data_IF_292783093367
#
_entry.id   IF_292783093367
#
_cell.length_a   1.000
_cell.length_b   1.000
_cell.length_c   1.000
_cell.angle_alpha   90.00
_cell.angle_beta   90.00
_cell.angle_gamma   90.00
#
_symmetry.space_group_name_H-M   'P 1'
#
loop_
_entity.id
_entity.type
_entity.pdbx_description
1 polymer ?
#
# COMPACT_ATOMS: atom_id res chain seq x y z
N UNK A 1 -4.08 8.37 -15.96
CA UNK A 1 -3.26 8.36 -14.66
C UNK A 1 -3.55 7.26 -13.79
N UNK A 2 -2.50 6.94 -13.26
CA UNK A 2 -1.68 5.95 -12.35
C UNK A 2 -1.96 6.21 -10.68
N UNK A 3 -2.54 5.49 -10.03
CA UNK A 3 -3.04 5.30 -8.77
C UNK A 3 -1.90 6.22 -7.55
N UNK A 4 -1.07 5.96 -7.63
CA UNK A 4 0.70 6.82 -7.43
C UNK A 4 0.10 8.78 -7.30
N UNK A 5 -0.10 8.76 -8.55
CA UNK A 5 -0.40 10.05 -9.32
C UNK A 5 -2.00 10.68 -8.81
N UNK A 6 -2.90 9.83 -8.68
CA UNK A 6 -4.34 10.11 -7.91
C UNK A 6 -3.94 9.72 -6.62
N UNK A 7 -3.63 9.60 -5.81
CA UNK A 7 -3.08 9.54 -4.52
C UNK A 7 -2.62 11.17 -4.15
N UNK A 8 -1.39 11.47 -5.01
CA UNK A 8 -0.69 12.70 -4.86
C UNK A 8 -1.93 14.29 -5.03
N UNK A 9 -2.23 14.03 -5.62
CA UNK A 9 -3.85 14.77 -6.07
C UNK A 9 -4.29 14.81 -4.78
N UNK A 10 -4.83 13.98 -4.52
CA UNK A 10 -5.99 14.07 -3.00
C UNK A 10 -5.11 14.29 -1.49
N UNK A 11 -3.85 14.41 -1.48
CA UNK A 11 -2.98 14.88 -0.44
C UNK A 11 -2.19 16.04 -1.00
N UNK A 12 -2.25 16.78 -2.25
CA UNK A 12 -2.61 18.01 -2.41
C UNK A 12 -3.07 19.43 -2.63
N UNK A 13 -4.53 18.33 -2.37
CA UNK A 13 -5.81 19.12 -2.65
C UNK A 13 -6.16 19.51 -3.85
N UNK A 14 -6.02 19.34 -4.88
CA UNK A 14 -6.39 19.31 -6.49
C UNK A 14 -8.26 19.08 -6.43
N UNK A 15 -8.76 20.19 -6.65
CA UNK A 15 -10.26 20.45 -6.80
C UNK A 15 -10.73 19.86 -8.37
N UNK A 16 -10.73 18.28 -8.35
CA UNK A 16 -11.18 17.97 -9.49
C UNK A 16 -11.77 16.44 -9.61
N UNK A 17 -12.65 16.42 -8.85
CA UNK A 17 -13.73 15.63 -8.90
C UNK A 17 -15.16 16.02 -7.88
N UNK A 18 -15.78 16.82 -8.36
CA UNK A 18 -17.35 17.09 -7.36
C UNK A 18 -17.95 16.91 -8.55
N UNK A 19 -19.43 16.12 -8.50
CA UNK A 19 -19.93 16.20 -10.02
C UNK A 19 -20.64 14.30 -9.37
N UNK A 20 -22.07 14.70 -8.78
CA UNK A 20 -23.04 14.26 -8.75
C UNK A 20 -23.48 12.44 -8.66
N UNK A 21 -24.21 12.09 -7.57
CA UNK A 21 -24.54 10.20 -7.59
C UNK A 21 -25.76 9.68 -8.27
N UNK A 22 -25.14 8.71 -8.33
CA UNK A 22 -26.06 7.38 -8.26
C UNK A 22 -26.70 7.40 -7.04
N UNK A 23 -28.24 7.03 -6.89
CA UNK A 23 -28.36 6.23 -5.83
C UNK A 23 -28.40 4.66 -6.71
N UNK A 24 -28.24 3.80 -5.39
CA UNK A 24 -27.97 2.75 -5.63
C UNK A 24 -27.37 1.96 -6.80
N UNK A 25 -26.11 1.45 -7.22
CA UNK A 25 -25.60 0.56 -7.96
C UNK A 25 -24.19 -0.25 -7.51
N UNK A 26 -24.27 -1.59 -7.28
CA UNK A 26 -24.27 -2.32 -7.96
C UNK A 26 -23.21 -2.17 -8.86
N UNK A 27 -22.36 -3.73 -8.61
CA UNK A 27 -21.20 -4.04 -9.37
C UNK A 27 -20.62 -3.22 -10.76
N UNK A 28 -20.19 -2.36 -11.48
CA UNK A 28 -19.89 -1.76 -12.12
C UNK A 28 -17.80 -2.11 -12.30
N UNK A 29 -17.74 -3.08 -13.24
CA UNK A 29 -16.54 -4.07 -13.36
C UNK A 29 -16.29 -2.45 -14.36
N UNK A 30 -15.31 -2.42 -14.89
CA UNK A 30 -14.43 -1.75 -15.72
C UNK A 30 -13.17 -1.26 -15.76
N UNK A 31 -12.72 0.10 -14.83
CA UNK A 31 -11.78 0.90 -15.02
C UNK A 31 -10.81 0.66 -13.72
N UNK A 32 -11.27 0.03 -12.71
CA UNK A 32 -10.86 0.07 -11.36
C UNK A 32 -10.12 -0.62 -10.93
N UNK A 33 -9.64 -2.57 -11.45
CA UNK A 33 -8.79 -3.46 -11.41
C UNK A 33 -7.17 -3.02 -10.81
N UNK A 34 -6.68 -1.95 -11.34
CA UNK A 34 -5.49 -1.58 -10.67
C UNK A 34 -5.90 -1.22 -9.26
N UNK A 35 -6.56 -0.82 -8.67
CA UNK A 35 -6.71 -0.20 -6.97
C UNK A 35 -7.46 -1.39 -6.34
N UNK A 36 -8.03 -2.60 -6.64
CA UNK A 36 -7.92 -3.88 -5.72
C UNK A 36 -6.76 -4.76 -5.23
N UNK A 37 -7.03 -4.56 -3.44
CA UNK A 37 -6.15 -4.89 -3.32
C UNK A 37 -6.34 -5.76 -1.86
N UNK A 38 -6.35 -7.38 -2.06
CA UNK A 38 -6.62 -7.79 -1.17
C UNK A 38 -8.16 -8.15 -0.74
N UNK A 39 -9.06 -7.89 -1.87
CA UNK A 39 -10.04 -7.71 -1.55
C UNK A 39 -11.23 -6.37 -1.59
N UNK A 40 -10.17 -5.24 -1.31
CA UNK A 40 -10.32 -3.46 -1.18
C UNK A 40 -10.10 -3.20 -2.42
N UNK A 41 -10.93 -2.29 -2.82
CA UNK A 41 -10.91 -1.17 -3.66
C UNK A 41 -10.47 -0.03 -3.13
N UNK A 42 -8.78 0.62 -3.01
CA UNK A 42 -8.62 1.36 -1.99
C UNK A 42 -9.04 3.23 -2.66
N UNK A 43 -9.07 3.10 -3.72
CA UNK A 43 -9.79 4.44 -4.30
C UNK A 43 -10.96 4.70 -3.64
N UNK A 44 -11.81 3.57 -3.91
CA UNK A 44 -13.46 3.63 -3.19
C UNK A 44 -13.44 4.11 -2.01
N UNK A 45 -12.46 3.13 -0.90
CA UNK A 45 -12.71 3.64 0.23
C UNK A 45 -12.00 4.91 0.74
N UNK A 46 -11.93 5.27 -0.03
CA UNK A 46 -10.78 6.76 0.37
C UNK A 46 -11.90 8.10 -0.35
N UNK A 47 -12.67 7.48 -1.48
CA UNK A 47 -13.84 8.56 -2.37
C UNK A 47 -14.75 8.60 -1.13
N UNK A 48 -15.14 6.95 -0.43
CA UNK A 48 -16.23 6.80 0.42
C UNK A 48 -16.36 7.36 1.63
N UNK A 49 -15.19 8.35 2.01
CA UNK A 49 -14.37 8.56 3.07
C UNK A 49 -14.73 10.39 2.86
N UNK A 50 -14.43 10.67 1.72
CA UNK A 50 -14.57 12.52 1.37
C UNK A 50 -16.11 12.50 1.48
N UNK A 51 -16.63 11.47 0.86
CA UNK A 51 -18.09 11.73 0.53
C UNK A 51 -18.91 11.98 2.20
N UNK A 52 -18.37 11.47 2.92
CA UNK A 52 -18.68 11.30 4.33
C UNK A 52 -18.42 12.85 4.69
N UNK A 53 -17.75 13.63 4.61
CA UNK A 53 -17.72 14.86 4.71
C UNK A 53 -19.19 15.80 4.29
N UNK A 54 -19.37 15.87 2.78
CA UNK A 54 -19.93 16.59 2.37
C UNK A 54 -21.69 16.13 3.11
N UNK A 55 -21.72 14.65 3.11
CA UNK A 55 -22.82 14.19 3.79
C UNK A 55 -23.23 15.06 4.95
N UNK A 56 -21.69 15.09 5.92
CA UNK A 56 -22.44 15.56 7.17
C UNK A 56 -22.98 17.14 6.84
N UNK A 57 -21.87 17.88 6.04
CA UNK A 57 -22.78 19.12 5.56
C UNK A 57 -23.55 19.04 4.69
N UNK A 58 -24.43 18.23 4.44
CA UNK A 58 -25.90 18.63 4.07
C UNK A 58 -26.88 17.98 5.09
N UNK A 59 -26.58 17.48 6.08
CA UNK A 59 -27.24 17.33 7.42
C UNK A 59 -27.51 18.53 8.07
N UNK A 60 -26.25 18.57 8.54
CA UNK A 60 -26.20 20.03 9.13
C UNK A 60 -27.06 21.28 8.57
N UNK A 61 -27.08 21.54 7.07
CA UNK A 61 -27.59 22.44 6.91
C UNK A 61 -29.28 22.37 6.61
N UNK A 62 -29.63 21.19 6.62
CA UNK A 62 -30.90 20.60 6.75
C UNK A 62 -31.17 20.26 5.46
N UNK A 63 -30.35 19.82 4.44
CA UNK A 63 -30.85 19.52 3.22
C UNK A 63 -31.02 18.07 3.07
N UNK A 64 -30.20 17.09 3.23
CA UNK A 64 -30.25 15.78 3.78
C UNK A 64 -31.70 15.38 4.28
N UNK A 65 -31.67 14.06 3.52
CA UNK A 65 -33.19 13.88 3.80
C UNK A 65 -33.08 12.41 4.48
N UNK A 66 -31.93 12.28 4.59
CA UNK A 66 -31.08 10.62 5.43
C UNK A 66 -31.80 10.75 7.23
N UNK A 67 -31.80 9.52 7.30
CA UNK A 67 -32.17 9.38 8.63
C UNK A 67 -31.23 8.84 9.22
N UNK A 68 -29.63 9.35 9.32
CA UNK A 68 -28.78 9.02 10.30
C UNK A 68 -29.14 8.71 11.50
N UNK A 69 -28.25 7.76 12.15
CA UNK A 69 -28.29 6.80 13.54
C UNK A 69 -26.97 7.54 14.09
N UNK A 70 -26.83 8.29 15.49
CA UNK A 70 -25.74 8.62 16.09
C UNK A 70 -24.99 7.20 16.41
N UNK A 71 -25.77 6.56 16.90
CA UNK A 71 -25.05 4.39 17.26
C UNK A 71 -24.65 4.50 15.89
N UNK A 72 -24.98 4.42 14.97
CA UNK A 72 -24.72 3.29 13.33
C UNK A 72 -23.64 4.55 13.10
N UNK A 73 -23.47 5.85 13.07
CA UNK A 73 -22.39 6.06 12.53
C UNK A 73 -20.74 6.60 12.98
N UNK A 74 -20.90 6.44 14.55
CA UNK A 74 -20.02 5.90 15.70
C UNK A 74 -19.50 4.55 15.25
N UNK A 75 -19.99 3.88 14.97
CA UNK A 75 -19.16 2.67 14.74
C UNK A 75 -18.31 2.10 12.82
N UNK A 76 -16.99 2.05 13.61
CA UNK A 76 -16.24 1.70 12.67
C UNK A 76 -16.12 0.58 11.81
N UNK A 77 -17.34 -0.44 12.41
CA UNK A 77 -17.12 -1.58 11.32
C UNK A 77 -18.58 -1.46 10.23
N UNK A 78 -19.38 -0.55 10.34
CA UNK A 78 -20.73 -0.51 9.17
C UNK A 78 -20.25 -0.32 8.02
N UNK A 79 -19.27 0.39 7.77
CA UNK A 79 -18.90 1.06 6.40
C UNK A 79 -18.26 -0.31 5.86
N UNK A 80 -17.95 0.20 4.16
CA UNK A 80 -17.36 -1.28 3.50
C UNK A 80 -15.48 -1.36 4.18
N UNK A 81 -14.96 -0.25 4.21
CA UNK A 81 -13.13 -0.29 4.76
C UNK A 81 -13.72 -1.04 6.45
N UNK A 82 -14.27 -0.81 6.98
CA UNK A 82 -14.53 -0.81 8.18
C UNK A 82 -14.52 -2.73 8.39
N UNK A 83 -15.90 -3.23 7.40
CA UNK A 83 -15.75 -4.19 7.31
C UNK A 83 -14.77 -5.15 7.18
N UNK A 84 -14.39 -4.53 5.88
CA UNK A 84 -12.60 -5.03 5.04
C UNK A 84 -11.69 -5.09 6.25
N UNK A 85 -11.31 -4.28 7.53
CA UNK A 85 -10.54 -4.20 8.53
C UNK A 85 -10.96 -4.94 9.66
N UNK A 86 -12.11 -5.42 9.53
CA UNK A 86 -12.56 -6.66 10.89
C UNK A 86 -13.13 -7.67 10.17
N UNK A 87 -12.28 -8.52 9.07
CA UNK A 87 -12.34 -9.25 8.08
C UNK A 87 -10.69 -9.48 7.32
N UNK A 88 -11.11 -9.66 6.02
CA UNK A 88 -9.64 -9.82 5.50
C UNK A 88 -8.80 -8.68 5.41
N UNK A 89 -8.94 -7.85 5.30
CA UNK A 89 -8.00 -6.74 5.64
C UNK A 89 -6.94 -7.17 7.17
N UNK A 90 -7.92 -7.22 8.61
CA UNK A 90 -7.28 -7.94 9.40
C UNK A 90 -6.63 -9.09 9.88
N UNK A 91 -6.97 -10.11 8.91
CA UNK A 91 -6.25 -11.20 8.70
C UNK A 91 -5.05 -10.85 7.73
N UNK A 92 -4.99 -9.84 6.92
CA UNK A 92 -4.06 -10.03 6.08
C UNK A 92 -2.65 -8.83 6.33
N UNK A 93 -3.21 -7.62 6.85
CA UNK A 93 -2.12 -6.73 7.43
C UNK A 93 -2.33 -6.46 8.51
N UNK A 94 -2.78 -7.10 9.59
CA UNK A 94 -2.92 -7.03 11.18
C UNK A 94 -1.78 -6.88 11.77
N UNK A 95 -0.67 -7.51 11.16
CA UNK A 95 0.55 -7.47 11.54
C UNK A 95 1.39 -6.00 11.43
N UNK A 96 0.61 -5.18 10.48
CA UNK A 96 1.22 -3.97 9.77
C UNK A 96 1.05 -2.73 10.88
N UNK A 97 2.01 -2.13 11.35
CA UNK A 97 1.64 -0.97 12.59
C UNK A 97 0.54 0.22 11.55
N UNK A 98 1.16 0.11 10.29
CA UNK A 98 0.04 0.96 9.65
C UNK A 98 -1.20 0.88 9.27
N UNK A 99 -1.27 -0.37 9.07
CA UNK A 99 -2.81 -1.19 9.37
C UNK A 99 -3.43 -0.71 10.64
N UNK A 100 -2.95 -0.85 11.52
CA UNK A 100 -3.13 -0.95 13.34
C UNK A 100 -3.35 0.60 13.33
N UNK A 101 -2.35 1.70 12.84
CA UNK A 101 -2.65 3.09 12.88
C UNK A 101 -3.76 3.19 12.03
N UNK A 102 -4.02 2.92 10.88
CA UNK A 102 -5.31 2.99 10.27
C UNK A 102 -6.47 2.96 10.64
N UNK A 103 -6.55 1.81 11.44
CA UNK A 103 -8.18 1.00 12.36
C UNK A 103 -7.93 1.67 13.24
N UNK A 104 -7.11 2.26 14.05
CA UNK A 104 -7.45 3.31 15.26
C UNK A 104 -8.08 4.74 15.14
N UNK A 105 -7.57 4.95 13.66
CA UNK A 105 -7.88 6.63 12.92
C UNK A 105 -9.14 6.59 12.84
N UNK A 106 -9.64 5.37 12.06
CA UNK A 106 -10.46 4.96 11.56
C UNK A 106 -12.00 5.03 12.54
N UNK A 107 -11.82 4.37 13.59
CA UNK A 107 -12.44 4.05 15.01
C UNK A 107 -12.52 5.17 15.48
N UNK A 108 -11.65 6.34 15.29
CA UNK A 108 -11.65 7.68 15.80
C UNK A 108 -12.03 8.51 14.91
N UNK A 109 -12.46 8.55 13.73
CA UNK A 109 -13.20 9.15 12.35
C UNK A 109 -14.61 8.67 12.53
N UNK A 110 -14.82 8.31 12.82
CA UNK A 110 -16.36 7.72 12.75
C UNK A 110 -17.06 7.99 14.46
N UNK A 111 -15.79 7.62 15.34
CA UNK A 111 -17.02 8.46 16.76
C UNK A 111 -16.51 9.89 16.79
N UNK A 112 -15.64 10.82 15.50
CA UNK A 112 -15.67 12.13 15.65
C UNK A 112 -17.07 12.36 14.62
N UNK A 113 -17.37 11.79 13.49
CA UNK A 113 -18.35 12.13 13.26
C UNK A 113 -19.76 11.66 13.48
N UNK A 114 -19.73 11.25 14.64
CA UNK A 114 -20.86 10.57 15.64
C UNK A 114 -21.04 11.99 16.70
N UNK A 115 -19.86 12.39 17.10
CA UNK A 115 -19.74 13.91 17.89
C UNK A 115 -20.99 14.97 16.86
N UNK A 116 -19.99 15.29 15.67
CA UNK A 116 -20.75 15.74 14.63
C UNK A 116 -22.24 15.96 14.42
N UNK A 117 -22.56 14.34 14.28
CA UNK A 117 -24.31 14.61 14.01
C UNK A 117 -24.85 14.34 15.32
N UNK A 118 -24.46 14.01 16.70
CA UNK A 118 -25.53 14.55 17.90
C UNK A 118 -25.43 15.75 17.81
N UNK A 119 -24.28 16.42 17.72
CA UNK A 119 -24.50 18.18 17.96
C UNK A 119 -25.84 18.87 16.73
N UNK A 120 -25.42 18.27 15.45
CA UNK A 120 -26.63 18.30 14.43
C UNK A 120 -28.05 18.03 14.99
N UNK A 121 -27.61 17.12 15.60
CA UNK A 121 -29.59 16.35 15.92
C UNK A 121 -30.18 17.45 16.89
N UNK A 122 -29.40 17.88 17.85
CA UNK A 122 -29.36 18.47 18.92
C UNK A 122 -30.45 20.41 18.40
N UNK A 123 -29.70 20.43 17.25
CA UNK A 123 -29.67 21.69 16.36
C UNK A 123 -28.36 22.72 16.56
N UNK A 124 -27.41 22.05 17.11
CA UNK A 124 -26.06 23.07 17.19
C UNK A 124 -25.55 22.89 15.49
N UNK A 125 -26.01 23.53 14.70
CA UNK A 125 -25.54 23.29 13.61
C UNK A 125 -24.60 24.17 13.68
N UNK A 126 -23.91 25.19 14.55
CA UNK A 126 -22.45 26.03 14.57
C UNK A 126 -21.63 25.24 15.18
N UNK A 127 -21.52 24.44 16.62
CA UNK A 127 -20.84 23.32 17.08
C UNK A 127 -20.73 22.03 16.13
N UNK A 128 -21.65 21.44 15.15
CA UNK A 128 -21.63 20.60 14.74
C UNK A 128 -20.46 21.13 13.35
N UNK A 129 -20.72 22.09 12.94
CA UNK A 129 -19.59 22.67 11.65
C UNK A 129 -18.31 22.97 12.36
N UNK A 130 -18.25 23.12 13.41
CA UNK A 130 -16.93 23.50 13.91
C UNK A 130 -16.11 22.10 14.56
N UNK A 131 -16.85 21.48 14.82
CA UNK A 131 -16.19 19.74 14.83
C UNK A 131 -16.07 19.24 13.42
N UNK A 132 -16.72 19.36 12.83
CA UNK A 132 -16.69 18.65 11.09
C UNK A 132 -15.55 19.66 10.92
N UNK A 133 -14.70 20.97 10.53
CA UNK A 133 -14.45 21.80 9.96
C UNK A 133 -12.83 21.77 10.86
N UNK A 134 -12.69 21.58 12.21
CA UNK A 134 -11.59 21.46 12.44
C UNK A 134 -10.85 20.07 13.81
N UNK A 135 -10.35 20.64 14.40
CA UNK A 135 -9.92 19.43 15.29
C UNK A 135 -9.96 17.90 15.19
N UNK A 136 -10.53 16.84 15.94
CA UNK A 136 -10.14 15.73 15.57
C UNK A 136 -10.85 15.25 14.35
N UNK A 137 -11.89 15.28 13.81
CA UNK A 137 -12.54 14.88 12.74
C UNK A 137 -11.42 15.15 11.34
N UNK A 138 -11.29 16.36 11.57
CA UNK A 138 -9.92 16.59 10.62
C UNK A 138 -8.27 15.74 10.48
N UNK A 139 -7.96 16.20 11.49
CA UNK A 139 -7.13 15.12 11.76
C UNK A 139 -7.11 13.71 11.84
N UNK A 140 -8.41 13.20 11.88
CA UNK A 140 -8.36 11.44 11.75
C UNK A 140 -8.68 11.57 10.40
N UNK A 141 -9.70 12.07 9.49
CA UNK A 141 -9.88 11.92 8.43
C UNK A 141 -8.63 12.09 7.29
N UNK A 142 -8.13 12.79 7.36
CA UNK A 142 -6.89 13.06 7.03
C UNK A 142 -5.58 11.90 7.05
N UNK A 143 -5.74 11.28 8.37
CA UNK A 143 -4.48 10.42 8.50
C UNK A 143 -5.34 8.88 8.24
N UNK A 144 -6.45 9.06 8.00
CA UNK A 144 -7.25 7.42 7.63
C UNK A 144 -6.43 7.76 5.90
N UNK A 145 -6.69 9.09 5.44
CA UNK A 145 -6.24 9.02 3.84
C UNK A 145 -5.08 8.06 3.79
N UNK A 146 -4.48 9.18 4.44
CA UNK A 146 -2.47 8.98 4.50
C UNK A 146 -2.11 8.16 4.25
N UNK A 147 -2.79 7.17 6.09
CA UNK A 147 -2.50 5.87 5.92
C UNK A 147 -3.01 5.03 4.58
N UNK A 148 -4.32 4.98 4.47
CA UNK A 148 -4.86 3.97 2.85
C UNK A 148 -3.82 3.92 2.00
N UNK A 149 -3.15 5.48 1.63
CA UNK A 149 -2.40 5.52 0.85
C UNK A 149 -0.87 4.60 0.92
N UNK A 150 -0.39 4.89 2.30
CA UNK A 150 0.76 4.30 2.84
C UNK A 150 0.82 2.91 3.07
N UNK A 151 -0.20 2.33 2.89
CA UNK A 151 -1.06 0.66 2.98
C UNK A 151 -0.71 -0.19 1.27
N UNK A 152 -1.18 1.23 0.84
CA UNK A 152 -1.46 0.71 -0.92
C UNK A 152 -0.51 0.36 -1.32
N UNK A 153 1.01 1.68 -0.99
CA UNK A 153 1.99 1.53 -1.43
C UNK A 153 2.74 0.47 -0.69
N UNK A 154 2.84 0.42 0.41
CA UNK A 154 3.48 -0.81 1.03
C UNK A 154 3.03 -2.32 -0.03
N UNK A 155 1.63 -2.57 0.44
CA UNK A 155 1.15 -3.58 -0.17
C UNK A 155 1.30 -4.19 -1.95
N UNK A 156 1.11 -2.71 -2.57
CA UNK A 156 1.82 -2.72 -3.75
C UNK A 156 3.12 -3.12 -4.47
N UNK A 157 4.08 -2.31 -3.36
CA UNK A 157 5.59 -2.43 -3.01
C UNK A 157 6.22 -3.90 -2.98
N UNK A 158 5.52 -4.53 -2.08
CA UNK A 158 5.73 -6.25 -1.55
C UNK A 158 5.49 -7.09 -3.29
N UNK A 159 4.59 -6.55 -3.85
CA UNK A 159 4.37 -7.64 -5.10
C UNK A 159 5.35 -6.83 -6.23
N UNK A 160 5.33 -5.41 -6.41
CA UNK A 160 6.56 -4.89 -7.08
C UNK A 160 7.84 -4.99 -6.80
N UNK A 161 8.46 -5.59 -5.87
CA UNK A 161 9.62 -6.37 -5.27
C UNK A 161 9.77 -7.58 -6.42
N UNK A 162 8.72 -8.39 -6.00
CA UNK A 162 8.62 -9.82 -6.83
C UNK A 162 8.68 -9.27 -8.18
N UNK A 163 7.86 -8.80 -8.58
CA UNK A 163 7.29 -8.39 -10.09
C UNK A 163 8.97 -7.50 -10.81
N UNK A 164 9.37 -7.00 -9.74
CA UNK A 164 10.50 -6.18 -10.16
C UNK A 164 11.69 -7.17 -10.63
N UNK A 165 12.02 -8.24 -9.24
CA UNK A 165 13.09 -9.17 -10.22
C UNK A 165 12.88 -10.20 -10.78
N UNK A 166 11.37 -10.27 -11.33
CA UNK A 166 11.00 -11.20 -12.17
C UNK A 166 11.32 -10.28 -13.82
N UNK A 167 10.92 -8.71 -13.80
CA UNK A 167 11.46 -8.60 -14.79
C UNK A 167 13.22 -7.55 -15.34
N UNK A 168 13.57 -7.99 -13.90
CA UNK A 168 15.01 -7.80 -13.66
C UNK A 168 15.86 -8.96 -14.44
N UNK A 169 15.54 -10.24 -14.19
CA UNK A 169 15.63 -11.31 -14.93
C UNK A 169 15.71 -11.17 -16.62
N UNK A 170 14.64 -10.89 -16.76
CA UNK A 170 14.14 -10.69 -18.52
C UNK A 170 15.13 -9.59 -18.91
N UNK A 171 15.77 -8.38 -18.01
CA UNK A 171 16.61 -7.39 -18.88
C UNK A 171 18.39 -7.73 -18.72
N UNK A 172 18.22 -8.73 -18.08
CA UNK A 172 20.22 -9.42 -17.92
C UNK A 172 19.46 -10.34 -18.97
N UNK A 173 18.87 -10.89 -19.34
CA UNK A 173 18.78 -11.59 -19.95
C UNK A 173 19.31 -11.27 -21.60
N UNK A 174 18.68 -10.25 -21.60
CA UNK A 174 18.46 -9.38 -22.98
C UNK A 174 19.64 -8.89 -23.34
N UNK A 175 19.92 -8.37 -22.14
CA UNK A 175 21.83 -7.54 -22.13
C UNK A 175 22.74 -8.90 -22.39
N UNK A 176 22.74 -9.66 -21.72
CA UNK A 176 23.31 -11.36 -22.20
C UNK A 176 23.33 -11.72 -24.11
N UNK A 177 22.12 -11.55 -24.51
CA UNK A 177 21.55 -11.60 -25.40
C UNK A 177 22.11 -10.16 -26.76
N UNK A 178 22.36 -9.47 -26.69
CA UNK A 178 22.82 -8.55 -26.98
C UNK A 178 21.11 -7.85 -27.82
N UNK A 179 19.99 -8.21 -26.94
CA UNK A 179 18.37 -7.02 -27.42
C UNK A 179 18.71 -5.99 -26.74
N UNK A 180 19.52 -5.94 -25.99
CA UNK A 180 19.95 -4.53 -25.00
C UNK A 180 20.91 -3.41 -25.40
N UNK A 181 20.47 -2.32 -25.27
CA UNK A 181 21.85 -1.60 -25.03
C UNK A 181 21.92 -0.65 -23.92
N UNK A 182 21.19 -1.00 -23.30
CA UNK A 182 21.55 -0.44 -21.81
C UNK A 182 23.26 -1.22 -21.44
N UNK A 183 24.05 0.10 -20.22
CA UNK A 183 25.05 0.13 -20.34
C UNK A 183 24.63 -0.20 -18.33
N UNK A 184 24.75 -1.48 -18.52
CA UNK A 184 25.02 -2.42 -17.27
C UNK A 184 26.07 -2.15 -16.29
N UNK A 185 26.08 -1.51 -15.21
CA UNK A 185 27.93 -2.14 -14.56
C UNK A 185 27.76 -3.15 -13.30
N UNK A 186 28.53 -3.87 -13.51
CA UNK A 186 28.31 -5.43 -12.23
C UNK A 186 28.62 -4.63 -11.30
N UNK A 187 29.57 -3.54 -10.78
CA UNK A 187 29.92 -2.91 -9.90
C UNK A 187 28.22 -2.07 -8.69
N UNK A 188 27.42 -1.66 -9.72
CA UNK A 188 26.13 -1.36 -9.54
C UNK A 188 25.26 -2.02 -9.02
N UNK A 189 25.51 -3.21 -9.76
CA UNK A 189 24.31 -4.09 -9.85
C UNK A 189 24.47 -5.21 -8.28
N UNK A 190 25.95 -5.17 -8.32
CA UNK A 190 26.64 -6.34 -7.08
C UNK A 190 25.75 -5.27 -5.54
N UNK A 191 25.29 -4.54 -5.92
CA UNK A 191 24.74 -3.54 -4.94
C UNK A 191 23.49 -3.48 -4.49
N UNK A 192 23.27 -4.26 -3.11
CA UNK A 192 21.55 -4.27 -2.78
C UNK A 192 21.08 -3.59 -1.65
N UNK A 193 21.38 -2.36 -2.00
CA UNK A 193 20.97 -1.06 -1.50
C UNK A 193 20.29 -0.08 -2.37
N UNK A 194 20.15 -0.43 -4.07
CA UNK A 194 20.17 0.55 -4.64
C UNK A 194 18.36 0.10 -5.65
N UNK A 195 18.25 -1.27 -5.29
CA UNK A 195 16.58 -1.58 -5.35
C UNK A 195 15.66 -0.85 -4.63
N UNK A 196 14.48 -1.20 -5.04
CA UNK A 196 13.32 -0.86 -4.13
C UNK A 196 13.28 -1.92 -3.03
N UNK A 197 13.45 -2.74 -2.90
CA UNK A 197 13.70 -4.05 -1.73
C UNK A 197 14.58 -3.62 -0.91
N UNK A 198 16.27 -3.30 -1.64
CA UNK A 198 17.14 -2.99 -0.91
C UNK A 198 16.80 -1.90 -0.36
N UNK A 199 16.59 -0.28 -0.45
CA UNK A 199 16.23 0.77 -0.14
C UNK A 199 14.92 0.13 1.38
N UNK A 200 14.59 -0.59 0.97
CA UNK A 200 13.50 -0.82 2.51
C UNK A 200 14.30 -1.47 3.38
N UNK A 201 15.12 -2.37 2.77
CA UNK A 201 16.31 -3.45 3.69
C UNK A 201 16.95 -2.64 4.63
N UNK A 202 17.66 -1.48 4.20
CA UNK A 202 18.63 -0.78 4.45
C UNK A 202 18.13 0.58 5.24
N UNK A 203 16.71 0.73 4.99
CA UNK A 203 16.04 1.86 5.52
C UNK A 203 15.18 1.25 6.42
N UNK A 204 13.39 1.53 6.59
CA UNK A 204 12.46 1.39 7.34
C UNK A 204 12.27 0.05 7.65
N UNK A 205 12.93 -0.93 6.76
CA UNK A 205 12.84 -2.40 7.21
C UNK A 205 13.68 -2.85 8.27
N UNK A 206 14.89 -2.28 7.84
CA UNK A 206 16.06 -2.33 8.84
C UNK A 206 15.58 -2.24 10.46
N UNK A 207 14.91 -0.67 10.69
CA UNK A 207 14.60 -0.46 11.54
C UNK A 207 13.61 -0.66 12.45
N UNK A 208 12.95 -1.59 11.79
CA UNK A 208 11.45 -2.61 12.37
C UNK A 208 12.21 -4.01 12.45
N UNK A 209 12.50 -4.37 11.57
CA UNK A 209 12.59 -5.98 11.91
C UNK A 209 14.12 -6.83 12.03
N UNK A 210 15.13 -5.46 12.08
CA UNK A 210 16.71 -5.66 12.59
C UNK A 210 16.42 -6.83 13.72
N UNK A 211 15.56 -6.81 14.35
CA UNK A 211 15.59 -7.90 15.81
C UNK A 211 14.92 -9.03 15.16
N UNK A 212 14.43 -9.27 14.27
CA UNK A 212 13.42 -10.41 13.72
C UNK A 212 14.57 -11.06 12.77
N UNK A 213 14.78 -12.66 13.48
CA UNK A 213 15.69 -13.79 13.01
C UNK A 213 15.37 -14.19 11.05
N UNK A 214 14.39 -13.82 10.97
CA UNK A 214 13.62 -14.08 9.64
C UNK A 214 14.24 -12.59 7.99
N UNK A 215 13.87 -11.19 8.86
CA UNK A 215 14.63 -9.90 8.41
C UNK A 215 16.21 -10.23 8.05
N UNK A 216 16.89 -10.72 9.08
CA UNK A 216 18.50 -10.92 9.43
C UNK A 216 18.44 -12.31 7.69
N UNK A 217 17.78 -12.93 7.76
CA UNK A 217 18.15 -14.40 6.86
C UNK A 217 17.61 -13.69 5.29
N UNK A 218 16.67 -12.70 5.26
CA UNK A 218 16.10 -12.15 4.06
C UNK A 218 17.23 -11.16 3.99
N UNK A 219 18.20 -10.31 4.34
CA UNK A 219 18.92 -9.17 3.89
C UNK A 219 20.28 -9.92 3.57
N UNK A 220 20.39 -11.11 4.07
CA UNK A 220 21.36 -12.07 3.90
C UNK A 220 21.47 -12.52 2.34
N UNK A 221 20.41 -12.85 1.89
CA UNK A 221 19.38 -13.79 0.52
C UNK A 221 19.47 -12.95 0.05
N UNK A 222 19.30 -11.52 0.20
CA UNK A 222 18.79 -10.37 -0.75
C UNK A 222 20.57 -10.12 -1.20
N UNK A 223 21.33 -10.12 0.03
CA UNK A 223 22.28 -9.53 -0.66
C UNK A 223 23.47 -10.16 -2.10
N UNK A 224 22.89 -12.05 -1.67
CA UNK A 224 23.92 -12.98 -2.29
C UNK A 224 22.77 -12.76 -3.86
N UNK A 225 21.63 -12.26 -4.05
CA UNK A 225 20.89 -12.38 -5.24
C UNK A 225 22.01 -11.46 -5.89
N UNK A 226 21.62 -10.22 -5.57
CA UNK A 226 22.61 -9.26 -6.41
C UNK A 226 23.89 -9.54 -6.45
N UNK A 227 24.69 -10.22 -5.57
CA UNK A 227 26.27 -10.53 -5.93
C UNK A 227 25.66 -11.79 -7.41
N UNK A 228 25.33 -12.68 -7.20
CA UNK A 228 24.66 -13.19 -8.43
C UNK A 228 24.50 -12.90 -9.47
N UNK A 229 24.05 -11.76 -9.44
CA UNK A 229 23.28 -11.34 -10.66
C UNK A 229 24.78 -10.06 -11.10
N UNK A 230 25.54 -9.60 -10.32
CA UNK A 230 26.71 -8.84 -10.50
C UNK A 230 27.65 -10.25 -11.19
N UNK A 231 27.93 -11.02 -10.84
CA UNK A 231 28.99 -12.33 -11.30
C UNK A 231 28.44 -12.74 -12.75
N UNK A 232 27.21 -12.76 -12.87
CA UNK A 232 26.08 -13.46 -14.40
C UNK A 232 27.03 -12.54 -15.08
N UNK A 233 26.62 -10.62 -15.10
CA UNK A 233 27.12 -9.28 -15.81
C UNK A 233 28.43 -9.42 -16.18
N UNK A 234 29.63 -9.44 -15.32
CA UNK A 234 30.91 -9.64 -14.88
C UNK A 234 31.45 -10.75 -16.61
N UNK A 235 31.02 -11.95 -16.16
CA UNK A 235 30.99 -13.19 -16.85
C UNK A 235 30.67 -12.39 -18.47
N UNK A 236 29.50 -12.13 -18.44
CA UNK A 236 29.03 -11.69 -20.27
C UNK A 236 29.58 -10.23 -20.50
N UNK A 237 30.16 -9.51 -19.67
CA UNK A 237 30.90 -8.63 -19.97
C UNK A 237 32.30 -8.72 -20.99
N UNK A 238 33.10 -9.89 -20.35
CA UNK A 238 34.08 -10.68 -20.67
C UNK A 238 33.69 -11.61 -22.47
N UNK A 239 32.31 -11.22 -22.74
CA UNK A 239 32.12 -11.90 -24.06
C UNK A 239 31.38 -13.45 -23.78
N UNK A 240 31.68 -13.95 -22.67
CA UNK A 240 30.94 -15.29 -22.00
C UNK A 240 29.92 -15.40 -22.37
N UNK A 241 28.93 -15.35 -23.27
CA UNK A 241 27.68 -14.62 -23.33
C UNK A 241 26.80 -16.48 -22.97
N UNK A 242 27.36 -17.68 -23.15
CA UNK A 242 27.06 -18.99 -22.92
C UNK A 242 27.34 -19.39 -21.73
N UNK A 243 28.10 -18.87 -20.88
CA UNK A 243 28.20 -19.58 -19.46
C UNK A 243 27.15 -18.25 -18.37
N UNK A 244 26.76 -17.21 -18.99
CA UNK A 244 26.24 -15.70 -18.56
C UNK A 244 24.77 -16.32 -18.35
N UNK A 245 24.25 -16.86 -19.58
CA UNK A 245 23.08 -17.53 -19.59
C UNK A 245 22.81 -18.76 -18.81
N UNK A 246 24.07 -19.38 -18.33
CA UNK A 246 23.82 -20.89 -17.91
C UNK A 246 23.39 -20.40 -16.62
N UNK A 247 24.45 -19.49 -15.95
CA UNK A 247 24.71 -19.07 -14.82
C UNK A 247 23.11 -17.83 -14.20
N UNK A 248 22.63 -17.36 -15.35
CA UNK A 248 21.35 -16.99 -14.91
C UNK A 248 19.94 -17.83 -14.97
N UNK A 249 20.25 -18.98 -15.65
CA UNK A 249 18.64 -19.60 -16.07
C UNK A 249 19.05 -21.07 -14.97
N UNK A 250 20.24 -21.34 -14.85
CA UNK A 250 20.50 -23.25 -14.34
C UNK A 250 21.38 -22.66 -13.11
N UNK A 251 22.05 -21.91 -12.75
CA UNK A 251 22.69 -21.56 -12.22
C UNK A 251 22.14 -21.27 -10.34
N UNK A 252 23.63 -20.67 -9.89
CA UNK A 252 23.19 -19.90 -8.45
C UNK A 252 22.00 -18.58 -8.44
N UNK A 253 22.32 -17.98 -9.63
CA UNK A 253 21.08 -16.89 -9.68
C UNK A 253 19.48 -17.20 -9.44
N UNK A 254 18.96 -18.58 -9.94
CA UNK A 254 17.51 -18.63 -9.83
C UNK A 254 17.02 -19.06 -8.21
N UNK A 255 18.07 -19.60 -7.88
CA UNK A 255 17.98 -20.11 -6.27
C UNK A 255 18.18 -19.23 -5.35
N UNK A 256 19.15 -17.97 -5.59
CA UNK A 256 18.88 -16.81 -4.68
C UNK A 256 17.81 -15.89 -5.29
N UNK A 257 17.31 -15.99 -5.88
CA UNK A 257 16.14 -15.45 -6.41
C UNK A 257 14.89 -15.79 -5.78
N UNK A 258 15.17 -17.20 -5.69
CA UNK A 258 13.68 -18.04 -4.58
C UNK A 258 13.96 -17.86 -3.80
N UNK A 259 15.27 -17.68 -3.22
CA UNK A 259 15.34 -17.74 -1.56
C UNK A 259 14.59 -16.27 -0.86
N UNK A 260 15.44 -15.54 -2.05
CA UNK A 260 14.38 -13.78 -1.19
C UNK A 260 13.24 -13.65 -1.65
N UNK A 261 12.28 -14.40 -2.66
CA UNK A 261 11.26 -14.63 -2.65
C UNK A 261 10.32 -15.01 -1.27
N UNK A 262 11.35 -16.10 -0.68
CA UNK A 262 10.69 -17.01 0.19
C UNK A 262 11.07 -16.82 1.52
N UNK A 263 12.42 -15.65 1.16
CA UNK A 263 12.34 -15.16 2.78
C UNK A 263 11.63 -13.71 2.81
N UNK A 264 10.96 -12.89 1.83
CA UNK A 264 10.06 -11.74 1.66
C UNK A 264 8.60 -13.11 2.56
N UNK A 265 8.18 -13.95 2.06
CA UNK A 265 7.13 -14.58 2.54
C UNK A 265 6.86 -14.85 3.87
N UNK A 266 8.31 -15.36 4.70
CA UNK A 266 8.59 -16.06 5.25
C UNK A 266 8.51 -15.03 7.09
N UNK A 267 8.68 -13.72 6.33
CA UNK A 267 9.45 -12.49 7.40
C UNK A 267 7.87 -12.13 7.66
N UNK A 268 6.87 -12.22 6.50
CA UNK A 268 5.62 -11.93 6.85
C UNK A 268 4.68 -12.49 7.49
N UNK A 269 4.99 -13.95 7.44
CA UNK A 269 4.29 -15.37 7.56
C UNK A 269 4.50 -15.13 9.48
N UNK A 270 5.75 -15.29 9.61
CA UNK A 270 6.29 -15.17 11.00
C UNK A 270 5.83 -14.63 11.73
N UNK A 271 6.16 -13.42 11.56
CA UNK A 271 5.09 -12.77 12.04
C UNK A 271 3.64 -12.62 12.90
N UNK A 272 2.94 -13.41 12.34
CA UNK A 272 1.63 -14.10 12.55
C UNK A 272 1.61 -15.17 13.55
N UNK A 273 2.64 -15.38 13.93
CA UNK A 273 2.77 -16.66 14.74
C UNK A 273 3.45 -16.85 16.27
N UNK A 274 4.27 -15.50 16.15
CA UNK A 274 4.91 -14.78 17.51
C UNK A 274 3.91 -13.76 18.16
N UNK A 275 2.46 -13.68 18.03
CA UNK A 275 1.50 -13.09 18.69
C UNK A 275 0.23 -13.71 18.70
#
# INVERSE_FOLDING_TARGET
>A
MGMLDWFKSIVTGDKAASGQAPAAIAAAGGEDAGAELAGLNFKTAVDAHMKWKVRLESYISGTSTEQLKVEVVSRDDQCPLGKWIYDQGGEKFGYSETFFDMKVHHAMFHRCAGKVLTAAQAGDSEGATRLLNAGEYVKASERVKMLLARLFVMASEGKEAIDSHVRWKARLRDFIQGKSQEELSAEVISRDDQCTLGKWIYGIGGERFSSNPAFAVLKSRHAQFHRCAGEVLEVAGRGDLHVALHMLEEGAYPDASEQVAEGIVKLFEKARTAA
#
